data_IF_631084404729
#
_entry.id   IF_631084404729
#
_cell.length_a   1.000
_cell.length_b   1.000
_cell.length_c   1.000
_cell.angle_alpha   90.00
_cell.angle_beta   90.00
_cell.angle_gamma   90.00
#
_symmetry.space_group_name_H-M   'P 1'
#
loop_
_entity.id
_entity.type
_entity.pdbx_description
1 polymer ?
#
# COMPACT_ATOMS: atom_id res chain seq x y z
N UNK A 1 -33.26 0.48 7.50
CA UNK A 1 -32.91 1.26 6.66
C UNK A 1 -32.73 1.85 7.78
N UNK A 2 -31.29 2.35 7.75
CA UNK A 2 -30.72 3.38 8.96
C UNK A 2 -30.27 4.29 8.18
N UNK A 3 -30.33 5.72 8.98
CA UNK A 3 -29.98 6.52 7.68
C UNK A 3 -28.48 7.30 8.73
N UNK A 4 -27.65 8.02 7.96
CA UNK A 4 -26.78 9.07 9.05
C UNK A 4 -27.32 9.80 9.81
N UNK A 5 -27.20 9.88 11.19
CA UNK A 5 -27.61 10.74 11.82
C UNK A 5 -26.88 12.23 11.97
N UNK A 6 -25.47 11.69 11.74
CA UNK A 6 -24.44 13.07 12.63
C UNK A 6 -22.91 12.07 11.94
N UNK A 7 -22.25 13.48 11.25
CA UNK A 7 -20.56 13.31 10.51
C UNK A 7 -20.22 14.16 11.45
N UNK A 8 -18.98 13.87 12.46
CA UNK A 8 -17.66 14.70 12.63
C UNK A 8 -16.26 14.40 12.40
N UNK A 9 -15.95 15.39 11.78
CA UNK A 9 -14.54 14.76 11.49
C UNK A 9 -13.45 15.71 12.69
N UNK A 10 -12.43 15.38 12.98
CA UNK A 10 -11.20 15.85 13.89
C UNK A 10 -9.96 15.33 13.31
N UNK A 11 -9.16 16.50 13.44
CA UNK A 11 -7.58 16.16 13.26
C UNK A 11 -7.01 15.25 14.69
N UNK A 12 -6.30 14.04 13.66
CA UNK A 12 -5.37 13.57 14.61
C UNK A 12 -3.82 13.48 14.45
N UNK A 13 -3.07 12.85 14.38
CA UNK A 13 -1.68 12.81 14.45
C UNK A 13 -1.67 11.34 14.13
N UNK A 14 -0.69 11.08 12.87
CA UNK A 14 -0.17 9.82 12.23
C UNK A 14 1.38 9.78 12.68
N UNK A 15 1.69 7.92 12.43
CA UNK A 15 2.74 7.40 13.23
C UNK A 15 3.66 7.61 12.77
N UNK A 16 3.85 9.26 11.91
CA UNK A 16 4.70 10.13 11.93
C UNK A 16 5.16 11.50 13.12
N UNK A 17 3.68 11.63 13.06
CA UNK A 17 3.69 12.96 14.16
C UNK A 17 2.91 14.06 13.55
N UNK A 18 2.45 13.50 12.04
CA UNK A 18 1.83 14.24 11.40
C UNK A 18 0.34 14.68 11.03
N UNK A 19 -0.71 15.39 11.49
CA UNK A 19 -1.72 15.99 11.65
C UNK A 19 -2.60 14.98 10.09
N UNK A 20 -3.57 14.33 10.48
CA UNK A 20 -4.15 13.58 9.50
C UNK A 20 -5.39 13.50 9.87
N UNK A 21 -6.72 13.11 9.31
CA UNK A 21 -8.14 13.38 9.53
C UNK A 21 -8.56 12.12 10.07
N UNK A 22 -9.80 12.41 11.00
CA UNK A 22 -10.48 11.12 11.66
C UNK A 22 -11.73 11.50 11.05
N UNK A 23 -12.96 10.92 11.07
CA UNK A 23 -14.00 10.86 11.04
C UNK A 23 -14.98 10.19 11.46
N UNK A 24 -15.86 10.52 12.59
CA UNK A 24 -16.81 9.64 12.75
C UNK A 24 -18.15 9.44 12.40
N UNK A 25 -19.07 8.37 12.17
CA UNK A 25 -20.37 8.74 11.65
C UNK A 25 -21.46 8.21 12.30
N UNK A 26 -22.21 9.02 12.69
CA UNK A 26 -23.08 8.10 13.56
C UNK A 26 -24.49 7.78 12.57
N UNK A 27 -25.26 6.55 12.67
CA UNK A 27 -26.60 6.50 12.17
C UNK A 27 -27.59 6.40 13.61
N UNK A 28 -28.67 6.74 13.12
CA UNK A 28 -30.25 6.80 14.02
C UNK A 28 -30.02 5.74 14.93
N UNK A 29 -29.66 4.35 14.26
CA UNK A 29 -30.03 3.30 15.42
C UNK A 29 -28.74 3.40 16.19
N UNK A 30 -27.50 4.43 16.37
CA UNK A 30 -26.60 5.07 17.56
C UNK A 30 -25.40 3.80 17.09
N UNK A 31 -25.15 3.49 15.85
CA UNK A 31 -24.11 2.23 15.46
C UNK A 31 -23.28 3.93 15.36
N UNK A 32 -21.41 3.52 15.20
CA UNK A 32 -20.44 4.62 15.35
C UNK A 32 -19.82 3.68 14.13
N UNK A 33 -19.63 4.46 12.52
CA UNK A 33 -18.53 3.88 12.28
C UNK A 33 -17.19 5.12 12.23
N UNK A 34 -16.09 5.01 12.34
CA UNK A 34 -14.63 5.64 12.45
C UNK A 34 -13.32 5.16 12.09
N UNK A 35 -13.23 6.09 10.89
CA UNK A 35 -11.72 6.31 10.16
C UNK A 35 -11.17 7.71 10.26
N UNK A 36 -9.58 6.48 9.82
CA UNK A 36 -8.57 7.79 10.00
C UNK A 36 -7.72 7.53 8.62
N UNK A 37 -7.58 8.26 7.79
CA UNK A 37 -6.40 8.54 7.06
C UNK A 37 -5.66 8.43 6.84
N UNK A 38 -4.42 7.25 5.83
CA UNK A 38 -3.25 7.64 6.26
C UNK A 38 -2.46 8.40 4.85
N UNK A 39 -1.40 9.03 4.82
CA UNK A 39 -0.73 10.08 4.09
C UNK A 39 0.79 9.60 3.58
N UNK A 40 1.28 9.68 2.46
CA UNK A 40 2.04 9.50 1.89
C UNK A 40 3.43 10.87 2.69
N UNK A 41 4.52 9.73 2.02
CA UNK A 41 5.92 10.21 2.05
C UNK A 41 6.20 11.12 0.91
N UNK A 42 6.32 9.84 0.12
CA UNK A 42 6.47 10.07 -1.66
C UNK A 42 5.03 10.30 -2.19
N UNK A 43 4.62 11.25 -3.08
CA UNK A 43 3.64 11.50 -3.67
C UNK A 43 3.68 11.07 -5.34
N UNK A 44 3.35 10.07 -5.77
CA UNK A 44 3.18 10.32 -7.53
C UNK A 44 2.35 11.77 -8.01
N UNK A 45 2.80 12.19 -8.85
CA UNK A 45 2.58 12.88 -9.87
C UNK A 45 1.17 13.00 -9.86
N UNK A 46 0.39 11.89 -9.87
CA UNK A 46 -1.08 11.62 -10.38
C UNK A 46 -2.19 11.56 -9.76
N UNK A 47 -1.74 11.41 -8.19
CA UNK A 47 -2.33 11.16 -6.87
C UNK A 47 -2.69 12.10 -6.63
N UNK A 48 -4.52 11.40 -6.27
CA UNK A 48 -5.65 12.74 -5.52
C UNK A 48 -5.00 13.90 -4.47
N UNK A 49 -5.76 14.95 -4.15
CA UNK A 49 -5.02 16.12 -3.30
C UNK A 49 -5.15 15.26 -1.91
N UNK A 50 -4.08 15.46 -0.93
CA UNK A 50 -3.87 15.46 0.22
C UNK A 50 -3.93 17.27 0.46
N UNK A 51 -5.53 16.99 0.82
CA UNK A 51 -5.38 18.72 1.42
C UNK A 51 -4.68 19.36 2.89
N UNK A 52 -3.86 20.30 2.52
CA UNK A 52 -2.95 21.03 3.68
C UNK A 52 -2.98 22.28 3.85
N UNK A 53 -3.05 22.66 4.96
CA UNK A 53 -3.63 24.02 5.49
C UNK A 53 -2.57 25.35 4.89
N UNK A 54 -1.56 24.66 5.14
CA UNK A 54 -0.37 25.54 4.30
C UNK A 54 -0.25 26.36 5.24
N UNK A 55 -0.32 26.40 6.75
CA UNK A 55 0.13 27.40 7.51
C UNK A 55 1.31 27.39 8.34
N UNK A 56 2.75 27.52 8.12
CA UNK A 56 3.80 27.17 8.32
C UNK A 56 3.92 27.26 9.66
N UNK A 57 3.11 28.39 10.84
CA UNK A 57 3.15 28.88 11.68
C UNK A 57 2.78 27.64 12.95
N UNK A 58 2.34 26.58 12.18
CA UNK A 58 1.24 25.36 13.06
C UNK A 58 2.02 23.71 11.54
N UNK A 59 2.46 23.24 12.53
CA UNK A 59 2.75 21.81 12.27
C UNK A 59 3.66 22.15 11.07
N UNK A 60 4.37 22.95 10.87
CA UNK A 60 5.44 22.87 9.54
C UNK A 60 4.57 23.33 8.04
N UNK A 61 3.17 23.58 8.40
CA UNK A 61 2.50 23.85 6.85
C UNK A 61 1.42 22.44 6.74
N UNK A 62 1.85 21.43 7.58
CA UNK A 62 1.43 19.83 7.64
C UNK A 62 -0.70 20.09 8.07
N UNK A 63 -0.73 20.71 8.67
CA UNK A 63 -2.51 20.77 9.22
C UNK A 63 -3.35 20.28 8.56
N UNK A 64 -4.48 19.76 8.80
CA UNK A 64 -5.60 19.58 7.92
C UNK A 64 -6.80 19.86 8.17
N UNK A 65 -6.88 21.14 8.95
CA UNK A 65 -8.24 22.20 9.29
C UNK A 65 -9.20 22.03 8.28
N UNK A 66 -8.18 22.68 7.53
CA UNK A 66 -9.39 22.92 6.19
C UNK A 66 -9.69 21.39 5.58
N UNK A 67 -9.39 20.42 5.61
CA UNK A 67 -10.17 19.56 4.73
C UNK A 67 -10.94 18.95 6.37
N UNK A 68 -10.27 19.00 7.49
CA UNK A 68 -11.59 18.95 8.38
C UNK A 68 -13.02 20.03 8.81
N UNK A 69 -12.49 21.27 8.24
CA UNK A 69 -13.92 22.25 8.09
C UNK A 69 -14.78 21.54 6.57
N UNK A 70 -13.83 21.52 5.76
CA UNK A 70 -14.70 20.59 4.48
C UNK A 70 -15.77 19.51 4.88
N UNK A 71 -15.10 18.04 5.66
CA UNK A 71 -15.99 17.42 6.13
C UNK A 71 -17.64 17.91 6.71
N UNK A 72 -16.87 18.87 8.05
CA UNK A 72 -18.39 19.31 9.02
C UNK A 72 -18.85 20.44 8.62
N UNK A 73 -18.78 21.25 7.85
CA UNK A 73 -19.21 22.06 6.87
C UNK A 73 -19.56 21.91 5.91
N UNK A 74 -19.33 21.49 4.98
CA UNK A 74 -19.76 21.01 3.56
C UNK A 74 -20.40 19.70 3.32
N UNK A 75 -19.46 18.61 3.62
CA UNK A 75 -19.88 17.32 3.11
C UNK A 75 -21.24 16.71 4.15
N UNK A 76 -20.92 17.03 5.43
CA UNK A 76 -21.83 16.37 6.43
C UNK A 76 -23.20 17.04 6.38
N UNK A 77 -23.33 18.07 5.90
CA UNK A 77 -24.93 18.49 5.93
C UNK A 77 -25.78 18.05 4.43
N UNK A 78 -25.12 17.80 3.71
CA UNK A 78 -25.39 17.07 2.48
C UNK A 78 -25.61 15.02 2.42
N UNK A 79 -24.84 14.66 3.43
CA UNK A 79 -25.14 13.30 3.38
C UNK A 79 -26.08 13.26 4.98
N UNK A 80 -26.02 13.76 5.62
CA UNK A 80 -27.33 13.58 6.80
C UNK A 80 -28.48 13.30 6.02
N UNK A 81 -28.83 11.89 6.60
CA UNK A 81 -30.88 11.49 6.34
C UNK A 81 -30.36 10.54 5.45
N UNK A 82 -29.54 10.35 4.46
CA UNK A 82 -28.75 9.28 3.83
C UNK A 82 -28.98 7.84 4.21
N UNK A 83 -29.18 6.85 3.81
CA UNK A 83 -29.68 5.63 4.10
C UNK A 83 -27.79 5.09 3.73
N UNK A 84 -27.39 4.91 5.24
CA UNK A 84 -25.65 4.57 5.38
C UNK A 84 -25.46 3.28 4.40
N UNK A 85 -26.10 2.37 3.96
CA UNK A 85 -26.00 1.08 3.38
C UNK A 85 -25.33 1.73 1.81
N UNK A 86 -26.05 2.76 1.71
CA UNK A 86 -25.37 3.57 0.00
C UNK A 86 -24.24 3.86 -0.78
N UNK A 87 -23.43 3.23 0.14
CA UNK A 87 -21.72 3.76 -0.42
C UNK A 87 -21.46 4.32 -1.98
N UNK A 88 -21.90 3.43 -2.85
CA UNK A 88 -21.49 3.76 -4.31
C UNK A 88 -22.64 5.20 -4.76
N UNK A 89 -23.70 5.10 -3.96
CA UNK A 89 -24.13 6.50 -3.91
C UNK A 89 -23.65 7.98 -2.87
N UNK A 90 -23.14 7.56 -1.58
CA UNK A 90 -22.11 8.40 -1.22
C UNK A 90 -21.49 8.62 -1.41
N UNK A 91 -20.67 8.14 -1.96
CA UNK A 91 -19.22 7.87 -2.95
C UNK A 91 -19.29 9.22 -3.86
N UNK A 92 -20.30 8.85 -5.07
CA UNK A 92 -20.59 9.75 -6.05
C UNK A 92 -21.31 10.88 -6.01
N UNK A 93 -21.47 11.49 -4.49
CA UNK A 93 -22.14 12.17 -3.89
C UNK A 93 -20.37 13.37 -3.23
N UNK A 94 -19.80 12.48 -3.42
CA UNK A 94 -18.48 12.89 -2.58
C UNK A 94 -17.62 13.43 -3.81
N UNK A 95 -18.03 12.57 -4.50
CA UNK A 95 -17.01 13.26 -5.55
C UNK A 95 -17.58 14.22 -6.73
N UNK A 96 -18.67 14.43 -6.29
CA UNK A 96 -19.77 15.40 -7.35
C UNK A 96 -19.60 16.37 -6.26
N UNK A 97 -19.82 16.85 -4.93
CA UNK A 97 -19.59 18.10 -4.54
C UNK A 97 -18.25 18.18 -4.53
N UNK A 98 -16.90 17.42 -4.48
CA UNK A 98 -15.80 18.11 -4.96
C UNK A 98 -15.43 18.58 -6.10
N UNK A 99 -16.32 17.81 -7.55
CA UNK A 99 -16.23 18.26 -8.83
C UNK A 99 -14.55 18.50 -9.51
N UNK A 100 -13.53 18.40 -9.25
CA UNK A 100 -12.32 18.22 -9.93
C UNK A 100 -11.95 17.02 -9.92
N UNK A 101 -10.83 16.63 -10.46
CA UNK A 101 -10.67 15.40 -11.08
C UNK A 101 -9.92 14.63 -10.40
N UNK A 102 -8.98 15.63 -9.44
CA UNK A 102 -8.22 14.95 -8.38
C UNK A 102 -8.36 15.60 -6.84
N UNK A 103 -9.82 15.41 -6.33
CA UNK A 103 -10.28 15.84 -5.22
C UNK A 103 -9.45 17.22 -4.74
N UNK A 104 -9.16 18.20 -5.74
CA UNK A 104 -8.16 19.53 -5.59
C UNK A 104 -9.05 20.23 -4.18
N UNK A 105 -10.25 20.11 -4.95
CA UNK A 105 -11.10 21.25 -3.61
C UNK A 105 -11.52 20.90 -2.27
N UNK A 106 -12.11 19.65 -1.39
CA UNK A 106 -12.27 19.61 -0.50
C UNK A 106 -11.04 18.75 -0.14
N UNK A 107 -10.49 17.77 -0.93
CA UNK A 107 -9.16 16.75 -0.54
C UNK A 107 -9.65 15.25 -0.49
N UNK A 108 -8.60 14.71 -0.85
CA UNK A 108 -9.17 13.56 -0.97
C UNK A 108 -8.78 12.78 0.54
N UNK A 109 -8.02 13.47 1.54
CA UNK A 109 -8.30 12.79 2.96
C UNK A 109 -9.10 13.49 3.38
N UNK A 110 -10.25 14.58 3.34
CA UNK A 110 -11.85 14.41 3.46
C UNK A 110 -12.67 13.76 2.89
N UNK A 111 -12.50 13.50 1.76
CA UNK A 111 -13.64 12.28 0.70
C UNK A 111 -13.33 11.04 1.67
N UNK A 112 -12.14 10.45 1.25
CA UNK A 112 -11.69 9.05 2.09
C UNK A 112 -12.20 8.89 3.33
N UNK A 113 -11.75 10.16 3.96
CA UNK A 113 -12.11 9.51 5.70
C UNK A 113 -13.81 9.24 6.20
N UNK A 114 -14.64 10.48 5.10
CA UNK A 114 -16.17 10.20 5.46
C UNK A 114 -16.43 8.49 4.58
N UNK A 115 -15.93 8.53 3.47
CA UNK A 115 -16.14 7.37 2.85
C UNK A 115 -16.06 6.03 3.87
N UNK A 116 -14.72 5.93 4.22
CA UNK A 116 -13.99 4.38 5.12
C UNK A 116 -15.06 4.67 6.70
N UNK A 117 -15.59 5.87 6.97
CA UNK A 117 -16.42 5.57 8.13
C UNK A 117 -17.80 5.63 7.69
N UNK A 118 -18.36 5.74 6.82
CA UNK A 118 -19.54 5.05 6.22
C UNK A 118 -19.62 3.98 6.12
N UNK A 119 -18.60 3.39 5.55
CA UNK A 119 -18.61 1.85 5.07
C UNK A 119 -18.62 0.85 6.51
N UNK A 120 -17.86 1.78 7.95
CA UNK A 120 -17.78 0.76 8.51
C UNK A 120 -19.52 1.23 9.46
N UNK A 121 -20.16 2.29 9.48
CA UNK A 121 -20.94 1.75 10.00
C UNK A 121 -22.17 1.56 9.27
N UNK A 122 -21.76 0.97 8.29
CA UNK A 122 -23.00 0.49 7.64
C UNK A 122 -22.89 -0.91 7.70
N UNK A 123 -21.28 -1.39 7.98
CA UNK A 123 -21.12 -2.58 8.61
C UNK A 123 -21.75 -2.94 9.99
N UNK A 124 -21.62 -2.01 10.96
CA UNK A 124 -22.00 -2.34 12.05
C UNK A 124 -24.11 -2.03 12.34
N UNK A 125 -24.50 -1.40 11.54
CA UNK A 125 -25.53 -1.36 11.14
C UNK A 125 -25.66 -2.82 10.57
N UNK A 126 -25.29 -3.47 9.43
CA UNK A 126 -25.57 -4.88 9.31
C UNK A 126 -25.13 -5.66 10.02
N UNK A 127 -24.70 -5.60 11.62
CA UNK A 127 -24.16 -7.01 12.41
C UNK A 127 -23.47 -7.55 11.75
N UNK A 128 -22.43 -6.94 10.62
CA UNK A 128 -21.71 -7.98 9.64
C UNK A 128 -19.89 -7.01 10.07
N UNK A 129 -18.97 -8.19 9.88
CA UNK A 129 -17.63 -7.30 10.00
C UNK A 129 -17.07 -6.81 8.55
N UNK A 130 -16.34 -5.51 8.73
CA UNK A 130 -16.02 -4.86 7.46
C UNK A 130 -15.99 -5.70 6.64
N UNK A 131 -14.69 -6.73 6.63
CA UNK A 131 -14.81 -7.24 5.25
C UNK A 131 -15.69 -8.21 5.04
N UNK A 132 -16.55 -8.85 5.30
CA UNK A 132 -18.39 -9.18 4.88
C UNK A 132 -19.01 -8.71 4.61
N UNK A 133 -19.05 -7.29 4.96
CA UNK A 133 -19.87 -6.51 5.02
C UNK A 133 -19.52 -5.68 3.10
N UNK A 134 -18.53 -5.41 2.74
CA UNK A 134 -17.71 -5.08 1.43
C UNK A 134 -18.10 -6.27 0.56
N UNK A 135 -17.20 -7.31 0.65
CA UNK A 135 -16.97 -8.68 0.15
C UNK A 135 -17.86 -9.49 -0.33
N UNK A 136 -19.10 -9.63 0.86
CA UNK A 136 -19.55 -10.62 0.53
C UNK A 136 -19.59 -11.87 1.09
N UNK A 137 -20.50 -12.53 0.95
CA UNK A 137 -20.42 -14.35 1.07
C UNK A 137 -18.88 -14.91 0.54
N UNK A 138 -18.11 -14.30 -0.36
CA UNK A 138 -16.89 -14.95 -0.82
C UNK A 138 -15.49 -14.33 -0.70
N UNK A 139 -16.01 -13.41 0.20
CA UNK A 139 -14.52 -12.68 1.05
C UNK A 139 -13.70 -13.74 1.80
N UNK A 140 -12.87 -14.67 1.41
CA UNK A 140 -12.30 -15.91 2.25
C UNK A 140 -10.92 -16.04 1.84
N UNK A 141 -10.33 -14.81 0.93
CA UNK A 141 -8.84 -15.11 0.67
C UNK A 141 -8.00 -13.90 1.73
N UNK A 142 -7.22 -14.47 2.50
CA UNK A 142 -6.04 -14.17 3.25
C UNK A 142 -5.21 -13.46 2.84
N UNK A 143 -4.77 -12.71 2.47
CA UNK A 143 -3.77 -11.69 1.91
C UNK A 143 -2.25 -12.11 1.91
N UNK A 144 -1.38 -12.51 1.44
CA UNK A 144 -0.11 -12.96 1.54
C UNK A 144 0.59 -11.77 2.28
N UNK A 145 1.56 -11.42 2.88
CA UNK A 145 1.55 -10.42 3.43
C UNK A 145 3.69 -9.90 2.83
N UNK A 146 3.44 -8.96 2.14
CA UNK A 146 4.24 -7.98 1.75
C UNK A 146 5.50 -7.40 2.85
N UNK A 147 6.54 -8.02 3.41
CA UNK A 147 7.15 -7.03 4.29
C UNK A 147 8.29 -6.39 4.43
N UNK A 148 8.30 -5.15 4.45
CA UNK A 148 9.67 -4.06 4.59
C UNK A 148 10.22 -4.19 5.36
N UNK A 149 11.17 -5.77 5.22
CA UNK A 149 12.21 -5.62 6.69
C UNK A 149 13.80 -4.76 6.54
N UNK A 150 13.85 -4.11 5.20
CA UNK A 150 15.26 -2.99 4.93
C UNK A 150 14.90 -1.85 4.00
N UNK A 151 15.01 -0.88 4.81
CA UNK A 151 14.84 0.36 3.91
C UNK A 151 15.99 0.81 3.10
N UNK A 152 15.98 1.42 1.83
CA UNK A 152 16.87 2.10 1.40
C UNK A 152 16.17 3.90 0.53
N UNK A 153 16.68 4.13 -0.46
CA UNK A 153 16.05 5.29 -0.83
C UNK A 153 15.72 6.25 -0.51
N UNK A 154 14.61 6.72 -0.41
CA UNK A 154 14.30 8.30 0.46
C UNK A 154 13.50 7.50 2.01
N UNK A 155 13.57 6.61 1.97
CA UNK A 155 13.40 5.93 3.37
C UNK A 155 14.12 5.89 4.63
N UNK A 156 15.68 6.04 3.67
CA UNK A 156 16.80 5.55 4.51
C UNK A 156 17.87 6.91 4.79
N UNK A 157 18.86 7.15 5.50
CA UNK A 157 20.03 7.86 5.14
C UNK A 157 20.86 6.70 4.77
N UNK A 158 20.85 6.13 4.08
CA UNK A 158 22.54 4.79 3.45
C UNK A 158 23.01 5.27 1.94
N UNK A 159 23.41 4.51 1.57
CA UNK A 159 23.93 4.36 0.14
C UNK A 159 23.06 2.99 -0.49
N UNK A 160 21.83 2.81 -0.07
CA UNK A 160 20.86 2.44 -0.71
C UNK A 160 19.87 2.82 -1.73
N UNK A 161 19.57 2.38 -3.24
CA UNK A 161 19.08 3.47 -3.99
C UNK A 161 17.35 3.05 -4.35
N UNK A 162 17.21 1.75 -3.75
CA UNK A 162 16.43 1.09 -3.87
C UNK A 162 15.59 1.44 -2.35
N UNK A 163 14.06 1.65 -2.63
CA UNK A 163 13.28 2.24 -1.59
C UNK A 163 12.87 1.01 -0.24
N UNK A 164 12.51 -0.49 -1.09
CA UNK A 164 12.19 -0.97 -0.09
C UNK A 164 13.00 -2.74 -0.66
N UNK A 165 13.33 -3.52 0.82
CA UNK A 165 13.34 -4.41 0.69
C UNK A 165 12.65 -5.83 1.16
N UNK A 166 11.60 -6.19 0.41
CA UNK A 166 10.12 -6.85 1.41
C UNK A 166 10.59 -8.22 1.29
N UNK A 167 10.13 -9.44 2.53
CA UNK A 167 9.82 -10.73 2.07
C UNK A 167 8.64 -11.13 2.28
N UNK A 168 8.53 -12.75 1.00
CA UNK A 168 7.32 -12.88 1.32
C UNK A 168 7.18 -14.51 1.76
N UNK A 169 6.28 -14.81 2.60
CA UNK A 169 6.27 -16.11 2.87
C UNK A 169 5.18 -16.65 1.86
N UNK A 170 5.62 -17.34 0.35
CA UNK A 170 4.93 -17.84 -0.07
C UNK A 170 5.07 -19.58 -0.26
N UNK A 171 5.76 -19.91 0.89
CA UNK A 171 5.91 -21.58 1.47
C UNK A 171 4.74 -21.91 2.65
N UNK A 172 4.43 -20.85 3.27
CA UNK A 172 3.65 -20.69 4.21
C UNK A 172 2.36 -21.23 4.46
N UNK A 173 2.00 -22.28 4.92
CA UNK A 173 0.44 -23.00 4.87
C UNK A 173 -0.73 -22.10 5.12
N UNK A 174 -0.83 -20.89 6.02
CA UNK A 174 -1.79 -20.47 6.92
C UNK A 174 -0.83 -18.76 6.67
N UNK A 175 -2.22 -17.57 6.71
CA UNK A 175 -1.50 -16.52 7.56
C UNK A 175 -1.16 -16.13 8.57
N UNK A 176 -1.53 -16.81 9.51
CA UNK A 176 -0.41 -16.72 10.98
C UNK A 176 0.73 -17.24 10.73
N UNK A 177 0.70 -18.19 10.00
CA UNK A 177 2.02 -18.78 10.22
C UNK A 177 3.26 -18.40 9.03
N UNK A 178 2.36 -17.66 8.22
CA UNK A 178 3.35 -16.47 7.21
C UNK A 178 3.93 -15.56 8.20
N UNK A 179 2.81 -14.95 8.56
CA UNK A 179 3.13 -13.84 9.57
C UNK A 179 4.42 -14.12 10.22
N UNK A 180 4.22 -14.99 11.17
CA UNK A 180 5.50 -16.03 12.22
C UNK A 180 6.44 -16.36 11.18
N UNK A 181 6.99 -16.69 10.44
CA UNK A 181 7.98 -16.57 9.36
C UNK A 181 8.63 -15.70 9.08
N UNK A 182 7.76 -14.42 8.90
CA UNK A 182 8.29 -13.14 8.89
C UNK A 182 8.73 -12.55 10.27
N UNK A 183 8.24 -12.11 10.93
CA UNK A 183 8.69 -11.87 12.35
C UNK A 183 10.10 -12.87 12.83
N UNK A 184 10.57 -14.00 12.56
CA UNK A 184 11.31 -14.67 13.01
C UNK A 184 12.39 -14.40 12.02
N UNK A 185 12.35 -13.96 10.44
CA UNK A 185 13.23 -13.57 9.63
C UNK A 185 13.93 -12.20 10.36
N UNK A 186 12.74 -11.35 10.56
CA UNK A 186 12.70 -9.80 10.93
C UNK A 186 14.02 -9.97 12.38
N UNK A 187 13.78 -10.89 13.41
CA UNK A 187 14.50 -11.04 14.29
C UNK A 187 16.12 -11.55 14.44
N UNK A 188 16.00 -12.29 13.29
CA UNK A 188 17.39 -12.62 12.55
C UNK A 188 17.81 -11.64 11.77
N UNK A 189 17.40 -11.11 11.19
CA UNK A 189 18.08 -10.13 10.20
C UNK A 189 18.48 -8.99 11.44
N UNK A 190 18.06 -8.69 12.36
CA UNK A 190 18.66 -7.56 13.76
C UNK A 190 19.91 -8.42 14.36
N UNK A 191 19.98 -9.75 14.35
CA UNK A 191 21.30 -10.45 14.64
C UNK A 191 22.16 -10.67 13.62
N UNK A 192 22.17 -10.43 12.28
CA UNK A 192 22.79 -10.07 11.22
C UNK A 192 23.28 -9.25 10.66
N UNK A 193 22.58 -8.09 11.34
CA UNK A 193 23.10 -6.79 11.07
C UNK A 193 23.97 -6.74 12.33
N UNK A 194 23.71 -6.86 13.88
CA UNK A 194 24.54 -6.61 14.49
C UNK A 194 25.33 -6.91 14.66
N UNK A 195 26.05 -8.15 14.16
CA UNK A 195 27.00 -8.92 13.81
C UNK A 195 28.07 -8.02 12.55
N UNK A 196 27.28 -7.67 11.33
CA UNK A 196 28.22 -6.95 11.05
C UNK A 196 28.66 -5.86 11.22
N UNK A 197 28.13 -5.30 12.52
CA UNK A 197 28.79 -3.54 12.83
C UNK A 197 27.42 -2.94 12.64
N UNK A 198 26.19 -3.19 11.90
CA UNK A 198 25.36 -2.46 11.16
C UNK A 198 24.31 -2.12 12.58
N UNK A 199 23.73 -0.33 12.22
CA UNK A 199 22.62 0.09 12.92
C UNK A 199 21.22 -0.95 12.64
N UNK A 200 20.35 -1.17 13.98
CA UNK A 200 19.21 -1.88 14.04
C UNK A 200 18.11 -1.18 14.34
N UNK A 201 18.38 0.54 13.72
CA UNK A 201 17.12 1.36 13.94
C UNK A 201 16.07 1.09 12.27
N UNK A 202 14.83 1.22 12.99
CA UNK A 202 13.89 1.18 12.20
C UNK A 202 13.29 2.26 11.65
N UNK A 203 13.32 2.30 10.24
CA UNK A 203 12.53 3.64 9.64
C UNK A 203 11.00 3.54 10.07
N UNK A 204 10.45 4.52 9.06
CA UNK A 204 8.98 4.75 9.11
C UNK A 204 7.81 3.76 9.13
N UNK A 205 8.11 2.59 8.22
CA UNK A 205 7.20 1.25 8.04
C UNK A 205 7.82 0.23 8.95
N UNK A 206 8.88 0.52 9.72
CA UNK A 206 9.43 -0.52 10.86
C UNK A 206 10.20 -1.64 10.39
N UNK A 207 10.74 -1.71 8.72
CA UNK A 207 12.25 -2.02 8.29
C UNK A 207 13.36 -1.43 8.79
N UNK A 208 14.23 -2.03 8.67
CA UNK A 208 15.56 -1.79 9.45
C UNK A 208 16.11 -0.38 8.28
N UNK A 209 17.09 0.10 9.09
CA UNK A 209 17.47 1.32 7.98
C UNK A 209 19.19 1.57 8.32
N UNK A 210 20.08 -0.04 8.31
CA UNK A 210 21.56 -0.17 7.97
C UNK A 210 22.33 1.07 6.98
N UNK A 211 23.38 1.68 7.17
CA UNK A 211 24.10 1.91 6.52
C UNK A 211 25.30 0.89 5.72
N UNK A 212 24.16 0.22 5.03
CA UNK A 212 25.00 -0.65 3.93
C UNK A 212 25.10 -0.20 2.82
N UNK A 213 26.06 -0.62 2.05
CA UNK A 213 27.24 0.08 1.12
C UNK A 213 26.51 0.24 -0.35
N UNK A 214 25.75 -1.12 -1.14
CA UNK A 214 25.02 -1.42 -1.80
C UNK A 214 23.69 -1.96 -2.29
N UNK A 215 23.01 -1.83 -2.89
CA UNK A 215 21.85 -2.48 -3.18
C UNK A 215 22.41 -4.21 -3.05
N UNK A 216 23.19 -4.49 -3.80
CA UNK A 216 23.54 -6.08 -3.64
C UNK A 216 23.65 -6.73 -2.17
N UNK A 217 24.48 -5.85 -1.48
CA UNK A 217 24.85 -5.89 -0.45
C UNK A 217 23.41 -6.30 0.97
N UNK A 218 22.50 -5.27 0.70
CA UNK A 218 21.23 -5.36 1.08
C UNK A 218 20.43 -6.57 0.95
N UNK A 219 20.08 -7.11 -0.94
CA UNK A 219 19.88 -8.39 -0.67
C UNK A 219 20.01 -9.51 -0.33
N UNK A 220 21.62 -9.55 -0.09
CA UNK A 220 22.58 -10.61 0.04
C UNK A 220 22.39 -10.97 1.91
N UNK A 221 22.14 -9.44 2.76
CA UNK A 221 22.03 -9.83 3.89
C UNK A 221 20.30 -10.05 4.53
N UNK A 222 19.48 -9.72 3.39
CA UNK A 222 18.14 -10.06 3.88
C UNK A 222 18.04 -11.44 3.66
N UNK A 223 18.64 -12.36 2.29
CA UNK A 223 18.96 -13.79 2.16
C UNK A 223 19.74 -14.66 3.45
N UNK A 224 21.02 -13.39 3.91
CA UNK A 224 21.40 -14.31 4.81
C UNK A 224 20.16 -14.04 6.40
N UNK A 225 19.71 -13.53 6.28
CA UNK A 225 18.65 -13.63 7.05
C UNK A 225 17.64 -14.61 7.43
N UNK A 226 17.14 -15.04 6.44
CA UNK A 226 15.99 -15.83 5.91
C UNK A 226 16.74 -17.37 6.34
N UNK A 227 17.83 -17.18 5.83
CA UNK A 227 18.98 -18.99 6.17
C UNK A 227 19.20 -18.86 7.75
N UNK A 228 18.99 -18.31 8.20
CA UNK A 228 19.55 -17.69 9.66
C UNK A 228 18.68 -18.46 10.63
N UNK A 229 17.20 -17.58 9.70
CA UNK A 229 15.95 -18.42 10.49
C UNK A 229 15.74 -19.59 10.46
N UNK A 230 16.13 -20.49 9.22
CA UNK A 230 15.91 -21.38 9.11
C UNK A 230 14.85 -21.86 8.15
N UNK A 231 14.83 -21.15 6.89
CA UNK A 231 14.19 -20.71 6.40
C UNK A 231 15.00 -21.01 4.79
N UNK A 232 14.25 -21.68 3.87
CA UNK A 232 14.47 -21.49 2.34
C UNK A 232 14.47 -20.52 1.41
N UNK A 233 15.32 -19.57 0.92
CA UNK A 233 15.07 -18.81 0.10
C UNK A 233 14.05 -19.26 -1.34
N UNK A 234 13.56 -18.45 -1.61
CA UNK A 234 12.70 -18.75 -2.93
C UNK A 234 11.97 -20.14 -2.99
N UNK A 235 11.68 -21.03 -1.74
CA UNK A 235 10.85 -21.60 -1.66
C UNK A 235 9.64 -21.66 -0.77
N UNK A 236 10.50 -21.52 0.62
CA UNK A 236 9.38 -20.71 1.34
C UNK A 236 9.19 -19.09 1.94
N UNK A 237 10.46 -18.62 1.41
CA UNK A 237 10.30 -17.09 1.98
C UNK A 237 11.29 -16.59 0.43
N UNK A 238 10.30 -16.11 -0.16
CA UNK A 238 10.39 -15.14 -1.71
C UNK A 238 10.86 -13.27 -1.19
N UNK A 239 11.92 -12.82 -2.43
CA UNK A 239 12.10 -11.55 -1.92
C UNK A 239 10.67 -10.88 -3.27
N UNK A 240 10.40 -9.41 -2.28
CA UNK A 240 9.68 -8.67 -3.33
C UNK A 240 10.60 -7.35 -3.01
N UNK A 241 10.72 -6.37 -4.51
CA UNK A 241 11.13 -4.47 -4.23
C UNK A 241 10.44 -3.88 -4.48
N UNK A 242 10.59 -2.71 -3.76
CA UNK A 242 9.94 -1.56 -3.97
C UNK A 242 11.07 -0.72 -5.01
N UNK A 243 11.29 -0.37 -5.80
CA UNK A 243 12.66 -0.10 -6.53
C UNK A 243 12.70 2.29 -6.33
N UNK A 244 11.00 2.45 -6.02
CA UNK A 244 10.43 3.70 -6.21
C UNK A 244 11.45 4.72 -7.69
N UNK A 245 11.45 3.91 -8.88
CA UNK A 245 12.55 4.05 -10.27
C UNK A 245 12.36 5.94 -10.43
N UNK A 246 11.26 6.09 -10.05
CA UNK A 246 10.80 7.60 -10.51
C UNK A 246 11.92 8.29 -9.90
N UNK A 247 12.39 8.01 -8.61
CA UNK A 247 13.36 9.08 -7.75
C UNK A 247 14.90 8.99 -8.50
N UNK A 248 15.04 7.79 -9.18
CA UNK A 248 16.25 7.85 -9.75
C UNK A 248 16.15 8.34 -11.54
N UNK A 249 15.03 8.64 -11.55
CA UNK A 249 14.71 9.18 -13.42
C UNK A 249 15.24 10.36 -13.77
N UNK A 250 16.06 10.64 -14.55
CA UNK A 250 15.75 12.21 -15.02
C UNK A 250 15.03 12.12 -15.97
N UNK A 251 14.11 13.25 -16.30
CA UNK A 251 12.88 13.00 -17.62
C UNK A 251 13.68 14.30 -18.72
N UNK A 252 14.55 14.94 -18.40
CA UNK A 252 15.62 15.35 -19.51
C UNK A 252 16.20 15.18 -20.53
N UNK A 253 16.91 13.36 -19.73
CA UNK A 253 17.72 12.84 -20.39
C UNK A 253 17.18 11.32 -20.70
N UNK A 254 16.04 11.12 -20.04
CA UNK A 254 15.54 9.71 -20.46
C UNK A 254 16.34 8.62 -19.69
N UNK A 255 16.92 8.72 -18.68
CA UNK A 255 18.32 7.70 -18.07
C UNK A 255 17.89 7.62 -16.34
N UNK A 256 18.32 6.73 -15.83
CA UNK A 256 18.20 6.40 -14.54
C UNK A 256 19.65 6.64 -13.82
N UNK A 257 19.47 7.48 -12.37
CA UNK A 257 20.99 7.65 -11.76
C UNK A 257 20.81 6.55 -10.28
N UNK A 258 22.41 6.16 -10.42
CA UNK A 258 22.45 5.36 -8.90
C UNK A 258 23.00 6.74 -8.08
N UNK A 259 21.92 7.42 -7.64
CA UNK A 259 22.64 8.50 -6.96
C UNK A 259 23.14 8.46 -5.47
N UNK A 260 23.00 7.03 -5.07
CA UNK A 260 23.48 6.86 -3.52
C UNK A 260 24.50 5.45 -3.76
N UNK A 261 24.15 4.49 -4.40
CA UNK A 261 25.30 3.43 -4.53
C UNK A 261 26.43 3.83 -5.28
N UNK A 262 25.99 4.31 -6.22
CA UNK A 262 27.27 4.55 -7.35
C UNK A 262 26.36 5.82 -8.20
N UNK A 263 27.44 7.06 -7.76
CA UNK A 263 26.40 8.80 -8.53
C UNK A 263 27.17 8.96 -9.86
N UNK A 264 28.40 7.83 -9.85
CA UNK A 264 28.65 8.45 -11.32
C UNK A 264 27.98 7.37 -12.19
N UNK A 265 27.21 6.29 -12.08
CA UNK A 265 25.63 5.60 -12.85
C UNK A 265 25.58 5.89 -13.28
N UNK A 266 25.00 6.24 -14.81
CA UNK A 266 23.96 6.68 -15.83
C UNK A 266 23.43 5.96 -16.16
N UNK A 267 22.18 5.15 -16.35
CA UNK A 267 22.32 3.97 -17.55
C UNK A 267 20.37 4.09 -17.93
N UNK A 268 20.75 3.83 -18.89
CA UNK A 268 19.47 4.34 -20.25
C UNK A 268 18.41 2.97 -19.67
N UNK A 269 17.14 3.28 -20.32
CA UNK A 269 15.80 2.89 -19.67
C UNK A 269 16.20 0.78 -20.09
N UNK A 270 16.76 0.83 -21.44
CA UNK A 270 16.76 -0.27 -21.92
C UNK A 270 17.83 -1.22 -20.70
N UNK A 271 19.22 -0.51 -20.39
CA UNK A 271 19.91 -1.54 -19.69
C UNK A 271 19.47 -1.27 -18.20
N UNK A 272 18.77 -0.47 -17.72
CA UNK A 272 17.26 -0.83 -16.76
C UNK A 272 16.55 -2.10 -16.54
N UNK A 273 16.06 -2.45 -17.91
CA UNK A 273 15.05 -3.20 -17.86
C UNK A 273 16.59 -4.80 -17.93
N UNK A 274 18.10 -4.35 -18.45
CA UNK A 274 18.88 -5.56 -18.49
C UNK A 274 19.02 -5.88 -16.46
N UNK A 275 19.18 -4.73 -16.18
CA UNK A 275 19.26 -4.47 -14.52
C UNK A 275 18.76 -5.85 -14.17
N UNK A 276 17.39 -5.13 -14.12
CA UNK A 276 16.11 -6.04 -13.47
C UNK A 276 16.37 -7.79 -14.24
N UNK A 277 16.33 -7.85 -15.47
CA UNK A 277 16.60 -9.15 -15.53
C UNK A 277 17.73 -10.02 -15.08
N UNK A 278 18.77 -9.46 -14.85
CA UNK A 278 19.86 -9.69 -14.36
C UNK A 278 19.50 -10.59 -12.82
N UNK A 279 18.87 -9.30 -12.05
CA UNK A 279 18.58 -9.67 -10.96
C UNK A 279 17.51 -10.59 -10.52
N UNK A 280 16.42 -10.33 -11.16
CA UNK A 280 15.10 -11.57 -11.02
C UNK A 280 15.82 -13.45 -11.87
N UNK A 281 16.96 -13.22 -12.59
CA UNK A 281 17.86 -14.84 -12.42
C UNK A 281 18.81 -15.10 -11.53
N UNK A 282 19.46 -13.88 -10.87
CA UNK A 282 19.99 -14.29 -9.77
C UNK A 282 19.62 -14.28 -8.27
N UNK A 283 18.48 -13.64 -8.19
CA UNK A 283 18.13 -13.34 -6.96
C UNK A 283 16.21 -14.16 -6.98
N UNK A 284 16.31 -14.72 -5.70
CA UNK A 284 14.47 -15.03 -5.79
C UNK A 284 13.37 -14.19 -6.03
N UNK A 285 13.86 -12.54 -6.57
CA UNK A 285 13.02 -12.19 -6.65
C UNK A 285 11.58 -12.18 -7.43
N UNK A 286 10.65 -12.23 -6.98
CA UNK A 286 8.77 -13.00 -7.13
C UNK A 286 8.15 -11.50 -7.45
N UNK A 287 8.66 -10.15 -7.19
CA UNK A 287 7.61 -8.99 -7.12
C UNK A 287 8.53 -8.04 -7.04
N UNK A 288 8.62 -6.84 -8.00
CA UNK A 288 9.24 -5.79 -8.32
C UNK A 288 8.19 -4.59 -8.74
N UNK A 289 8.08 -3.80 -7.96
CA UNK A 289 7.27 -2.53 -7.28
C UNK A 289 7.76 -1.02 -8.36
N UNK A 290 7.05 -0.31 -8.73
CA UNK A 290 7.98 0.67 -9.21
C UNK A 290 9.48 0.71 -10.35
N UNK A 291 9.88 -0.84 -11.47
CA UNK A 291 11.21 -0.93 -11.72
C UNK A 291 11.76 0.04 -12.79
N UNK A 292 10.27 0.55 -13.12
CA UNK A 292 10.53 1.49 -14.12
C UNK A 292 10.02 3.03 -13.72
N UNK A 293 10.39 4.36 -13.94
CA UNK A 293 9.32 5.52 -13.44
C UNK A 293 7.93 5.43 -14.27
N UNK A 294 7.48 6.10 -13.41
CA UNK A 294 5.90 6.55 -13.69
C UNK A 294 5.50 6.98 -14.95
N UNK A 295 6.51 7.76 -15.69
CA UNK A 295 6.08 8.15 -16.97
C UNK A 295 7.36 7.52 -18.50
N UNK A 296 8.26 6.65 -17.90
CA UNK A 296 9.14 5.85 -18.72
C UNK A 296 7.80 4.37 -19.32
N UNK A 297 6.95 4.75 -19.60
CA UNK A 297 5.74 3.51 -20.49
C UNK A 297 6.89 2.56 -21.43
N UNK A 298 7.39 3.28 -22.34
CA UNK A 298 7.97 2.35 -23.44
C UNK A 298 9.55 1.50 -22.18
N UNK A 299 9.43 1.63 -21.56
CA UNK A 299 10.89 1.04 -20.62
C UNK A 299 9.62 0.13 -19.60
N UNK A 300 8.87 0.90 -18.79
CA UNK A 300 7.42 -0.72 -18.75
C UNK A 300 7.03 -1.61 -19.48
N UNK A 301 6.81 -1.29 -20.91
CA UNK A 301 6.39 -2.55 -21.61
C UNK A 301 7.56 -3.14 -22.05
N UNK A 302 8.85 -2.70 -22.62
CA UNK A 302 10.08 -3.51 -22.44
C UNK A 302 9.93 -4.43 -21.53
N UNK A 303 10.20 -3.99 -20.24
CA UNK A 303 10.10 -4.77 -19.24
C UNK A 303 9.46 -5.65 -18.92
N UNK A 304 8.21 -5.34 -18.83
CA UNK A 304 7.03 -6.48 -19.18
C UNK A 304 6.92 -7.54 -19.87
N UNK A 305 7.60 -7.19 -21.24
CA UNK A 305 7.97 -8.43 -22.14
C UNK A 305 8.78 -9.53 -21.60
N UNK A 306 10.32 -8.75 -20.96
CA UNK A 306 11.42 -9.41 -20.86
C UNK A 306 11.13 -10.27 -19.26
N UNK A 307 10.58 -9.72 -18.26
CA UNK A 307 10.52 -10.65 -17.43
C UNK A 307 9.01 -10.32 -16.67
N UNK A 308 7.99 -9.94 -17.42
CA UNK A 308 6.69 -9.94 -16.43
C UNK A 308 5.81 -11.94 -16.55
N UNK A 309 6.60 -12.57 -17.62
CA UNK A 309 6.16 -13.98 -16.77
C UNK A 309 6.94 -15.07 -16.13
N UNK A 310 7.77 -14.25 -15.31
CA UNK A 310 8.54 -14.80 -14.55
C UNK A 310 8.37 -14.16 -13.17
N UNK A 311 8.01 -12.41 -13.04
CA UNK A 311 7.78 -11.74 -12.06
C UNK A 311 6.54 -10.88 -11.57
N UNK A 312 6.10 -10.76 -11.13
CA UNK A 312 4.78 -9.56 -10.80
C UNK A 312 5.47 -8.29 -10.51
N UNK A 313 5.18 -7.53 -11.63
CA UNK A 313 5.39 -6.78 -12.00
C UNK A 313 3.93 -5.20 -11.20
N UNK A 314 4.43 -4.71 -10.41
CA UNK A 314 3.67 -3.81 -9.87
C UNK A 314 3.53 -2.04 -10.16
N UNK A 315 2.49 -2.01 -10.78
CA UNK A 315 2.15 -0.28 -10.95
C UNK A 315 2.07 0.55 -9.58
N UNK A 316 2.83 1.28 -8.77
CA UNK A 316 2.61 2.36 -7.34
C UNK A 316 2.41 3.46 -8.63
N UNK A 317 3.06 4.33 -8.37
CA UNK A 317 3.31 5.84 -9.19
C UNK A 317 3.12 5.52 -10.55
N UNK A 318 2.91 4.61 -11.01
CA UNK A 318 2.53 4.13 -12.40
C UNK A 318 0.93 4.03 -12.37
N UNK A 319 0.08 3.67 -11.91
CA UNK A 319 -1.42 3.66 -11.73
C UNK A 319 -2.59 4.67 -11.21
N UNK A 320 -1.27 5.04 -9.82
CA UNK A 320 -2.06 5.52 -8.44
C UNK A 320 -3.63 5.18 -8.10
N UNK A 321 -3.52 4.01 -8.19
CA UNK A 321 -5.02 3.60 -8.11
C UNK A 321 -6.50 4.22 -9.00
N UNK A 322 -5.57 4.37 -9.84
CA UNK A 322 -6.51 5.08 -10.71
C UNK A 322 -7.19 4.25 -12.11
N UNK A 323 -8.04 4.44 -12.30
CA UNK A 323 -8.91 3.23 -13.44
C UNK A 323 -8.69 3.86 -14.39
N UNK A 324 -8.58 4.96 -15.13
CA UNK A 324 -7.95 5.35 -16.50
C UNK A 324 -6.43 5.08 -16.84
N UNK A 325 -5.59 5.41 -15.61
CA UNK A 325 -3.66 4.50 -15.92
C UNK A 325 -3.89 3.45 -15.96
N UNK A 326 -4.72 2.37 -14.97
CA UNK A 326 -4.75 1.38 -15.23
C UNK A 326 -5.08 0.58 -16.45
N UNK A 327 -6.37 1.63 -17.19
CA UNK A 327 -7.12 1.06 -18.15
C UNK A 327 -5.83 1.44 -19.10
N UNK A 328 -5.20 1.92 -19.42
CA UNK A 328 -4.51 2.59 -20.30
C UNK A 328 -3.11 1.66 -20.29
N UNK A 329 -2.34 0.72 -19.08
CA UNK A 329 -1.74 -0.32 -18.82
C UNK A 329 -2.40 -0.88 -19.01
N UNK A 330 -3.48 -1.76 -19.33
CA UNK A 330 -3.85 -2.75 -19.67
C UNK A 330 -4.02 -3.16 -20.79
N UNK A 331 -4.61 -2.21 -21.84
CA UNK A 331 -4.70 -1.60 -22.93
C UNK A 331 -2.87 -1.65 -23.76
N UNK A 332 -2.30 -1.48 -22.98
CA UNK A 332 -0.61 -1.36 -23.87
C UNK A 332 0.17 -2.92 -23.24
N UNK A 333 -0.56 -3.39 -22.60
CA UNK A 333 0.35 -4.72 -21.93
C UNK A 333 1.42 -4.26 -21.12
N UNK A 334 1.09 -3.03 -19.81
CA UNK A 334 2.49 -2.78 -19.51
C UNK A 334 1.86 -3.24 -17.72
N UNK A 335 2.85 -3.54 -17.52
CA UNK A 335 3.03 -4.44 -16.24
C UNK A 335 1.95 -5.46 -16.11
N UNK A 336 1.80 -6.04 -14.57
CA UNK A 336 0.62 -7.43 -14.21
C UNK A 336 -0.11 -7.44 -12.78
N UNK A 337 0.17 -6.37 -12.15
CA UNK A 337 -0.26 -5.83 -11.04
C UNK A 337 -0.52 -4.64 -10.54
N UNK A 338 -1.25 -3.93 -9.63
CA UNK A 338 -1.37 -2.47 -9.32
C UNK A 338 -1.14 -2.96 -7.74
N UNK A 339 -0.75 -1.57 -7.34
CA UNK A 339 -0.22 -1.32 -6.07
C UNK A 339 -1.81 -0.54 -5.58
N UNK A 340 -2.65 -0.84 -4.45
CA UNK A 340 -3.79 0.08 -4.14
C UNK A 340 -3.60 0.47 -2.68
N UNK A 341 -3.81 2.08 -3.04
CA UNK A 341 -3.41 2.58 -1.92
C UNK A 341 -4.70 3.49 -1.79
N UNK A 342 -5.52 3.34 -0.99
CA UNK A 342 -7.01 3.91 -0.96
C UNK A 342 -7.06 5.28 -0.77
N UNK A 343 -6.28 6.04 -0.20
CA UNK A 343 -5.72 7.75 -0.44
C UNK A 343 -5.55 8.21 -1.77
N UNK A 344 -4.69 7.63 -2.78
CA UNK A 344 -4.24 7.82 -4.02
C UNK A 344 -5.61 8.62 -4.42
N UNK A 345 -6.56 7.47 -4.37
CA UNK A 345 -7.83 7.52 -5.41
C UNK A 345 -9.12 8.64 -4.36
N UNK A 346 -8.68 8.60 -2.87
CA UNK A 346 -9.57 9.02 -2.32
C UNK A 346 -11.52 8.74 -2.10
N UNK A 347 -11.74 7.46 -2.30
CA UNK A 347 -13.21 7.08 -2.05
C UNK A 347 -12.98 5.59 -2.21
N UNK A 348 -14.07 4.14 -1.23
CA UNK A 348 -14.12 3.00 -0.64
C UNK A 348 -14.29 2.61 -2.61
N UNK A 349 -15.61 3.14 -2.81
CA UNK A 349 -15.94 2.70 -4.51
C UNK A 349 -14.99 2.61 -5.39
N UNK A 350 -14.16 3.88 -5.64
CA UNK A 350 -13.26 4.05 -6.07
C UNK A 350 -11.63 3.23 -6.35
N UNK A 351 -11.55 2.68 -5.36
CA UNK A 351 -10.74 1.41 -4.64
C UNK A 351 -10.74 0.41 -5.13
N UNK A 352 -12.60 -0.13 -5.10
CA UNK A 352 -13.01 -1.33 -5.14
C UNK A 352 -13.41 -1.32 -6.70
N UNK A 353 -13.46 0.00 -8.01
CA UNK A 353 -13.51 -0.36 -9.02
C UNK A 353 -11.86 -0.53 -9.40
N UNK A 354 -11.01 -0.68 -9.02
CA UNK A 354 -9.98 -0.46 -9.47
C UNK A 354 -9.22 -1.73 -9.26
N UNK A 355 -9.33 -2.72 -8.30
CA UNK A 355 -9.44 -4.03 -7.65
C UNK A 355 -10.11 -4.77 -8.76
N UNK A 356 -11.11 -4.43 -9.09
CA UNK A 356 -12.02 -5.02 -9.93
C UNK A 356 -11.45 -4.94 -11.43
N UNK A 357 -11.26 -3.90 -11.56
CA UNK A 357 -10.41 -3.74 -13.02
C UNK A 357 -9.69 -4.45 -13.17
N UNK A 358 -8.47 -4.39 -12.46
CA UNK A 358 -7.06 -5.37 -12.38
C UNK A 358 -7.55 -7.14 -12.56
N UNK A 359 -8.20 -7.41 -11.78
CA UNK A 359 -9.19 -8.49 -11.51
C UNK A 359 -9.33 -8.98 -13.15
N UNK A 360 -10.51 -8.14 -13.62
CA UNK A 360 -11.15 -9.11 -14.82
C UNK A 360 -10.20 -8.68 -16.40
N UNK A 361 -8.82 -8.16 -15.79
CA UNK A 361 -8.10 -8.31 -16.65
C UNK A 361 -6.36 -9.46 -16.44
N UNK A 362 -7.00 -9.53 -15.68
CA UNK A 362 -5.79 -10.92 -14.97
C UNK A 362 -4.92 -10.83 -14.85
N UNK A 363 -4.62 -8.83 -13.81
CA UNK A 363 -4.12 -8.54 -13.12
C UNK A 363 -3.98 -8.81 -11.63
N UNK A 364 -3.15 -8.81 -10.93
CA UNK A 364 -3.06 -9.11 -9.68
C UNK A 364 -3.17 -8.01 -8.93
N UNK A 365 -3.38 -7.71 -7.74
CA UNK A 365 -3.56 -6.46 -6.86
C UNK A 365 -3.17 -6.55 -4.85
N UNK A 366 -2.37 -5.54 -4.88
CA UNK A 366 -1.56 -5.71 -3.33
C UNK A 366 -2.58 -4.46 -2.77
N UNK A 367 -3.27 -4.89 -1.95
CA UNK A 367 -3.50 -3.71 -0.76
C UNK A 367 -2.53 -2.95 0.05
N UNK A 368 -2.36 -1.73 0.13
CA UNK A 368 -1.25 -1.16 0.68
C UNK A 368 -1.36 -0.03 1.33
N UNK A 369 -0.37 0.10 2.59
CA UNK A 369 -0.16 1.47 3.77
C UNK A 369 0.11 2.63 2.98
N UNK A 370 0.59 3.42 3.72
CA UNK A 370 1.42 4.44 3.37
C UNK A 370 2.39 4.98 4.34
N UNK A 371 3.34 5.45 4.18
CA UNK A 371 4.43 6.09 5.23
C UNK A 371 3.85 6.48 6.75
N UNK A 372 3.10 7.26 6.40
CA UNK A 372 2.25 8.01 7.48
C UNK A 372 1.01 7.19 7.91
N UNK A 373 1.01 6.08 9.02
CA UNK A 373 -0.54 5.36 8.70
C UNK A 373 -0.81 5.69 10.90
N UNK A 374 -1.60 5.15 10.83
CA UNK A 374 -2.67 5.49 11.90
C UNK A 374 -2.78 4.01 12.47
N UNK A 375 -4.01 3.60 13.82
CA UNK A 375 -4.44 2.66 14.11
C UNK A 375 -5.45 1.78 13.68
N UNK A 376 -5.86 2.66 12.67
CA UNK A 376 -7.07 1.96 11.41
C UNK A 376 -6.76 1.02 10.79
N UNK A 377 -7.46 -0.22 10.83
CA UNK A 377 -7.17 -1.21 10.08
C UNK A 377 -8.24 -1.67 9.06
N UNK A 378 -8.91 -0.36 8.35
CA UNK A 378 -9.39 -0.51 6.92
C UNK A 378 -8.96 -1.46 5.66
N UNK A 379 -7.63 -1.18 5.41
CA UNK A 379 -7.00 -1.99 4.25
C UNK A 379 -6.58 -2.81 4.63
N UNK A 380 -6.89 -3.88 5.84
CA UNK A 380 -6.70 -5.74 5.89
C UNK A 380 -8.45 -6.28 5.64
N UNK A 381 -8.81 -5.32 6.51
CA UNK A 381 -10.62 -5.88 6.08
C UNK A 381 -10.65 -5.71 4.29
N UNK A 382 -10.37 -4.74 3.27
CA UNK A 382 -10.10 -4.40 2.58
C UNK A 382 -9.71 -5.41 1.50
N UNK A 383 -8.34 -5.88 2.13
CA UNK A 383 -7.48 -6.80 1.38
C UNK A 383 -8.38 -8.02 1.18
N UNK A 384 -9.04 -8.67 2.31
CA UNK A 384 -9.91 -10.09 2.47
C UNK A 384 -10.86 -9.46 1.28
N UNK A 385 -11.92 -8.37 1.59
CA UNK A 385 -13.20 -8.44 1.46
C UNK A 385 -13.58 -7.95 -0.46
N UNK A 386 -11.84 -7.59 -0.66
CA UNK A 386 -11.90 -7.54 -2.19
C UNK A 386 -10.83 -8.71 -3.13
N UNK A 387 -10.26 -9.78 -2.03
CA UNK A 387 -9.71 -11.09 -2.41
C UNK A 387 -8.67 -10.41 -3.09
N UNK A 388 -7.63 -9.90 -2.60
CA UNK A 388 -6.71 -9.45 -3.12
C UNK A 388 -5.71 -10.32 -3.41
N UNK A 389 -5.32 -11.38 -2.59
CA UNK A 389 -4.83 -11.93 -2.30
C UNK A 389 -3.30 -11.64 -1.89
N UNK A 390 -3.06 -10.10 -1.95
CA UNK A 390 -2.03 -9.83 -0.96
C UNK A 390 -1.85 -8.62 -0.41
N UNK A 391 -0.99 -8.31 0.62
CA UNK A 391 -0.80 -6.95 1.41
C UNK A 391 0.39 -6.43 1.62
N UNK A 392 0.91 -5.23 1.22
CA UNK A 392 1.81 -4.66 1.40
C UNK A 392 1.50 -3.43 2.70
N UNK A 393 2.10 -3.28 3.99
CA UNK A 393 1.76 -3.20 5.07
C UNK A 393 3.22 -3.03 6.38
N UNK A 394 4.09 -2.60 5.95
CA UNK A 394 4.93 -2.66 6.31
C UNK A 394 5.66 -3.99 7.13
N UNK A 395 6.68 -3.46 7.99
CA UNK A 395 7.22 -4.88 8.45
C UNK A 395 6.43 -5.38 9.75
N UNK A 396 7.82 -6.19 10.31
CA UNK A 396 7.12 -6.69 11.92
C UNK A 396 7.31 -5.85 13.32
N UNK A 397 7.56 -4.86 13.06
CA UNK A 397 7.47 -3.33 14.19
C UNK A 397 6.78 -2.45 13.88
N UNK A 398 6.22 -1.74 14.93
CA UNK A 398 5.89 -0.18 15.00
C UNK A 398 4.19 -0.96 15.04
N UNK A 399 3.34 -0.16 15.74
CA UNK A 399 1.93 -0.37 16.54
C UNK A 399 0.96 -0.40 15.29
N UNK A 400 1.34 0.93 14.40
CA UNK A 400 0.80 1.27 12.72
C UNK A 400 0.66 0.48 12.05
N UNK A 401 1.45 -0.43 11.81
CA UNK A 401 1.59 -1.72 10.72
C UNK A 401 1.06 -3.14 11.45
N UNK A 402 1.76 -3.20 12.66
CA UNK A 402 0.95 -4.41 13.68
C UNK A 402 -0.39 -4.37 13.84
N UNK A 403 -0.97 -3.23 13.40
CA UNK A 403 -2.82 -3.08 13.87
C UNK A 403 -3.36 -4.10 12.48
N UNK A 404 -2.91 -3.78 11.42
CA UNK A 404 -3.54 -4.07 10.21
C UNK A 404 -2.99 -5.67 10.38
N UNK A 405 -1.95 -6.14 10.45
CA UNK A 405 -1.55 -8.05 11.03
C UNK A 405 -2.21 -8.25 11.85
N UNK A 406 -2.56 -7.81 12.88
CA UNK A 406 -3.47 -8.29 14.04
C UNK A 406 -4.99 -8.51 13.70
N UNK A 407 -5.17 -7.11 12.91
CA UNK A 407 -6.95 -7.74 12.27
C UNK A 407 -7.05 -8.87 11.66
N UNK A 408 -5.68 -8.99 10.86
CA UNK A 408 -6.06 -10.44 9.85
C UNK A 408 -5.72 -11.64 10.46
N UNK A 409 -5.30 -11.80 11.68
CA UNK A 409 -5.48 -12.75 12.66
C UNK A 409 -6.26 -13.10 12.86
N UNK A 410 -6.97 -11.69 13.69
CA UNK A 410 -8.66 -12.12 13.80
C UNK A 410 -9.71 -12.58 12.11
N UNK A 411 -9.17 -12.00 11.10
CA UNK A 411 -10.32 -12.30 10.14
C UNK A 411 -9.92 -13.83 10.36
N UNK A 412 -8.69 -14.25 10.06
CA UNK A 412 -8.27 -15.87 9.88
C UNK A 412 -9.39 -16.41 10.63
N UNK A 413 -9.48 -16.19 12.01
CA UNK A 413 -10.16 -16.75 13.31
C UNK A 413 -11.72 -16.98 12.56
N UNK A 414 -12.14 -15.44 12.60
CA UNK A 414 -13.65 -15.58 11.97
C UNK A 414 -13.82 -16.22 10.89
N UNK A 415 -12.65 -16.53 9.78
CA UNK A 415 -13.38 -17.31 8.40
C UNK A 415 -12.50 -19.06 9.11
N UNK A 416 -12.04 -19.12 9.58
CA UNK A 416 -11.51 -20.52 10.41
C UNK A 416 -11.76 -21.68 9.31
N UNK A 417 -11.95 -22.84 9.15
CA UNK A 417 -12.00 -23.83 7.78
C UNK A 417 -11.75 -23.09 6.00
N UNK A 418 -12.77 -22.13 6.31
CA UNK A 418 -13.37 -21.64 5.16
C UNK A 418 -12.25 -20.13 4.25
N UNK A 419 -11.33 -19.59 4.99
CA UNK A 419 -9.93 -19.05 5.24
C UNK A 419 -9.76 -19.92 4.17
N UNK A 420 -8.87 -18.84 3.31
CA UNK A 420 -8.15 -19.98 1.70
C UNK A 420 -6.68 -18.52 1.90
N UNK A 421 -5.54 -19.16 2.37
CA UNK A 421 -4.30 -18.64 2.32
C UNK A 421 -3.61 -19.31 0.65
N UNK A 422 -3.51 -18.16 -0.07
CA UNK A 422 -2.04 -18.19 -1.48
C UNK A 422 -1.29 -18.94 -1.70
N UNK A 423 -0.99 -19.95 -0.69
CA UNK A 423 0.18 -20.59 -0.75
C UNK A 423 1.10 -21.28 -2.31
N UNK A 424 1.76 -20.09 -2.11
CA UNK A 424 2.62 -21.20 -4.13
C UNK A 424 1.81 -20.28 -5.07
N UNK A 425 0.77 -19.48 -5.16
CA UNK A 425 -0.64 -19.63 -6.28
C UNK A 425 -0.23 -17.98 -6.50
N UNK A 426 0.73 -17.43 -6.09
CA UNK A 426 0.76 -16.30 -7.08
C UNK A 426 1.18 -16.16 -8.30
N UNK A 427 0.27 -15.52 -9.31
CA UNK A 427 0.50 -16.33 -10.43
C UNK A 427 1.44 -14.79 -11.13
N UNK A 428 1.97 -15.20 -11.32
CA UNK A 428 3.07 -13.68 -11.79
C UNK A 428 2.66 -14.38 -13.59
N UNK A 429 2.35 -13.03 -13.71
CA UNK A 429 2.29 -12.99 -15.58
C UNK A 429 1.28 -13.88 -15.85
N UNK A 430 0.65 -13.65 -17.21
CA UNK A 430 0.45 -14.50 -18.75
C UNK A 430 0.80 -14.67 -19.23
#
# INVERSE_FOLDING_TARGET
MSFIANIHARQILDSRGNPTVEVDVFTDNGFLGRAAVPSGASTGKHEAVELRDGDKSKFLGRGVLKAVQNVNEIIAPQLIGIDVTRQAYIDSLLISIDGTENKGKLGANATLAVSMAVAKAAAEESNLPLYRYLGGVNATVLPMPLMNIMNGGVHADNKIDFQEFMIIPVGAPSFSEGLRWGVEVFHNLKSVLKKKGYSTNVGDEGGFAPEIQSNEEAIETVLEAISAAGYKPGEQIAIAMDAASSEMFDDATNTYKFYKSNPGKVISSDEMVAYWTEWVNKYPIVSIEDGMAEDDWAGWKKLTEAIGSKCQLVGDDLFVTNVKRLKDGIDKHIGNSILIKVNQIGTVTETINAVQMAQNAGYTSIMSHRSGETEDTTIADLAVALNCGQIKTGSASRTDRMAKYNQLIRIEELLGQTGVYPTGKIKFGK
#
